data_IF_817320651422
#
_entry.id   IF_817320651422
#
_cell.length_a   1.000
_cell.length_b   1.000
_cell.length_c   1.000
_cell.angle_alpha   90.00
_cell.angle_beta   90.00
_cell.angle_gamma   90.00
#
_symmetry.space_group_name_H-M   'P 1'
#
loop_
_entity.id
_entity.type
_entity.pdbx_description
1 polymer ?
#
# COMPACT_ATOMS: atom_id res chain seq x y z
N UNK A 1 40.85 31.06 -19.93
CA UNK A 1 40.50 29.24 -19.69
C UNK A 1 40.11 29.45 -19.04
N UNK A 2 39.37 28.14 -18.41
CA UNK A 2 37.88 27.79 -17.86
C UNK A 2 37.44 28.61 -16.58
N UNK A 3 35.70 28.40 -17.36
CA UNK A 3 34.71 28.99 -16.50
C UNK A 3 34.85 27.74 -15.81
N UNK A 4 34.14 27.83 -14.33
CA UNK A 4 33.46 26.42 -13.67
C UNK A 4 32.45 27.48 -12.83
N UNK A 5 31.29 27.71 -13.35
CA UNK A 5 30.07 27.33 -12.65
C UNK A 5 29.60 26.23 -12.86
N UNK A 6 29.48 25.84 -11.06
CA UNK A 6 29.37 25.05 -9.87
C UNK A 6 27.92 25.03 -9.97
N UNK A 7 27.13 24.88 -11.03
CA UNK A 7 25.52 24.71 -11.27
C UNK A 7 25.33 23.48 -9.85
N UNK A 8 25.25 24.16 -8.66
CA UNK A 8 24.42 22.76 -8.44
C UNK A 8 23.42 22.90 -8.34
N UNK A 9 23.04 21.39 -9.05
CA UNK A 9 21.68 21.01 -9.62
C UNK A 9 21.39 19.99 -8.37
N UNK A 10 20.64 20.72 -7.63
CA UNK A 10 19.59 19.99 -6.69
C UNK A 10 18.71 19.53 -7.67
N UNK A 11 19.25 18.44 -8.26
CA UNK A 11 18.28 17.12 -8.50
C UNK A 11 17.56 16.61 -7.28
N UNK A 12 16.50 17.49 -6.93
CA UNK A 12 15.58 17.03 -6.15
C UNK A 12 15.22 16.06 -7.39
N UNK A 13 14.80 15.04 -7.25
CA UNK A 13 13.97 13.81 -7.34
C UNK A 13 12.82 13.98 -7.00
N UNK A 14 11.92 14.98 -7.51
CA UNK A 14 10.73 14.99 -7.01
C UNK A 14 10.44 13.57 -7.76
N UNK A 15 10.86 12.40 -6.97
CA UNK A 15 9.57 10.83 -7.07
C UNK A 15 8.38 11.14 -7.28
N UNK A 16 7.91 12.33 -8.68
CA UNK A 16 6.74 11.79 -9.08
C UNK A 16 6.88 10.14 -9.39
N UNK A 17 6.99 9.39 -8.61
CA UNK A 17 5.82 7.93 -8.82
C UNK A 17 4.76 8.17 -9.75
N UNK A 18 4.90 8.30 -10.95
CA UNK A 18 3.90 8.07 -12.29
C UNK A 18 3.18 7.18 -11.28
N UNK A 19 2.40 7.75 -10.70
CA UNK A 19 0.72 6.85 -10.22
C UNK A 19 0.30 6.05 -11.07
N UNK A 20 1.03 4.43 -11.28
CA UNK A 20 0.56 3.82 -12.51
C UNK A 20 -1.49 3.60 -12.08
N UNK A 21 -1.89 4.53 -13.19
CA UNK A 21 -3.12 4.99 -13.85
C UNK A 21 -3.54 3.10 -13.62
N UNK A 22 -3.33 2.19 -13.12
CA UNK A 22 -3.76 1.09 -12.92
C UNK A 22 -5.12 1.45 -12.67
N UNK A 23 -6.52 0.75 -13.22
CA UNK A 23 -7.85 1.07 -12.77
C UNK A 23 -7.70 -0.15 -11.08
N UNK A 24 -8.78 -0.34 -10.80
CA UNK A 24 -9.48 -0.80 -9.41
C UNK A 24 -9.25 -2.09 -9.34
N UNK A 25 -8.31 -2.27 -8.49
CA UNK A 25 -7.71 -3.60 -8.78
C UNK A 25 -8.43 -4.77 -7.73
N UNK A 26 -8.80 -5.84 -7.83
CA UNK A 26 -9.73 -6.81 -6.71
C UNK A 26 -8.88 -7.02 -5.58
N UNK A 27 -9.99 -7.62 -4.40
CA UNK A 27 -8.93 -8.68 -3.12
C UNK A 27 -8.60 -9.63 -3.69
N UNK A 28 -8.73 -10.60 -4.69
CA UNK A 28 -8.28 -11.62 -5.67
C UNK A 28 -7.18 -11.33 -6.13
N UNK A 29 -7.00 -10.32 -7.39
CA UNK A 29 -5.57 -9.35 -7.27
C UNK A 29 -4.97 -9.58 -6.58
N UNK A 30 -4.73 -8.79 -5.32
CA UNK A 30 -4.10 -9.08 -4.29
C UNK A 30 -3.58 -9.85 -3.52
N UNK A 31 -4.23 -10.90 -3.31
CA UNK A 31 -4.31 -12.04 -2.91
C UNK A 31 -3.13 -13.03 -3.69
N UNK A 32 -3.08 -12.93 -4.67
CA UNK A 32 -2.29 -13.57 -5.85
C UNK A 32 -0.90 -12.50 -6.05
N UNK A 33 -0.65 -11.60 -5.84
CA UNK A 33 0.36 -10.61 -5.44
C UNK A 33 0.65 -9.77 -4.68
N UNK A 34 0.92 -10.85 -3.29
CA UNK A 34 1.21 -10.19 -1.73
C UNK A 34 2.48 -8.95 -1.56
N UNK A 35 3.43 -9.19 -2.60
CA UNK A 35 4.14 -8.33 -2.24
C UNK A 35 3.68 -6.86 -2.66
N UNK A 36 2.80 -6.63 -3.65
CA UNK A 36 2.03 -5.30 -3.77
C UNK A 36 0.75 -5.46 -3.13
N UNK A 37 0.58 -6.29 -2.92
CA UNK A 37 -0.86 -6.06 -1.65
C UNK A 37 0.06 -5.08 -0.28
N UNK A 38 1.41 -5.85 0.02
CA UNK A 38 1.71 -5.26 1.75
C UNK A 38 2.49 -3.66 0.84
N UNK A 39 3.19 -3.68 -0.28
CA UNK A 39 3.67 -2.29 -0.60
C UNK A 39 2.10 -1.70 -0.61
N UNK A 40 1.24 -1.88 -1.22
CA UNK A 40 0.10 -0.50 -1.24
C UNK A 40 -0.77 -0.69 0.17
N UNK A 41 -0.83 -1.72 1.04
CA UNK A 41 -1.14 -1.81 2.36
C UNK A 41 -0.27 -1.00 3.11
N UNK A 42 1.09 -0.52 2.94
CA UNK A 42 2.11 -0.01 3.84
C UNK A 42 1.67 1.44 3.63
N UNK A 43 1.41 1.76 1.89
CA UNK A 43 1.01 3.22 1.58
C UNK A 43 -0.43 3.69 1.66
N UNK A 44 -1.33 2.69 1.71
CA UNK A 44 -2.51 2.93 2.44
C UNK A 44 -2.71 3.74 4.15
N UNK A 45 -1.29 3.44 5.07
CA UNK A 45 -1.58 3.54 6.56
C UNK A 45 -0.68 4.79 6.61
N UNK A 46 0.09 5.11 5.54
CA UNK A 46 0.58 6.40 5.72
C UNK A 46 -0.11 7.87 5.35
N UNK A 47 -1.22 6.94 4.12
CA UNK A 47 -1.97 8.17 3.99
C UNK A 47 -2.66 8.13 4.81
N UNK A 48 -3.55 7.31 5.58
CA UNK A 48 -4.66 7.40 6.77
C UNK A 48 -4.46 8.47 8.08
N UNK A 49 -2.28 7.90 8.33
CA UNK A 49 -2.32 8.88 9.42
C UNK A 49 -1.57 10.23 8.76
N UNK A 50 -1.52 10.68 7.68
CA UNK A 50 -1.68 11.56 7.36
C UNK A 50 -2.71 12.36 6.67
N UNK A 51 -2.93 12.59 5.56
CA UNK A 51 -4.04 12.95 4.73
C UNK A 51 -5.03 13.07 4.99
N UNK A 52 -5.46 11.79 5.30
CA UNK A 52 -6.70 11.16 5.51
C UNK A 52 -7.32 11.56 6.81
N UNK A 53 -6.83 11.62 8.00
CA UNK A 53 -6.90 11.95 9.79
C UNK A 53 -7.37 13.43 9.73
N UNK A 54 -6.78 14.33 8.35
CA UNK A 54 -7.11 15.60 8.76
C UNK A 54 -8.28 16.31 7.91
N UNK A 55 -8.50 15.10 6.85
CA UNK A 55 -10.25 15.51 5.69
C UNK A 55 -11.28 15.03 7.14
N UNK A 56 -12.44 15.93 6.53
CA UNK A 56 -13.81 15.79 7.11
C UNK A 56 -14.37 14.57 6.34
N UNK A 57 -15.44 13.77 7.72
CA UNK A 57 -15.81 12.62 6.93
C UNK A 57 -16.80 12.26 5.83
N UNK A 58 -16.56 13.59 5.18
CA UNK A 58 -17.43 13.47 4.02
C UNK A 58 -16.39 13.24 2.93
N UNK A 59 -15.58 14.03 2.93
CA UNK A 59 -14.09 14.17 1.94
C UNK A 59 -13.27 12.65 2.38
N UNK A 60 -13.13 12.28 3.38
CA UNK A 60 -12.94 10.39 3.26
C UNK A 60 -13.71 9.78 2.63
N UNK A 61 -15.09 9.59 2.93
CA UNK A 61 -15.81 8.83 2.09
C UNK A 61 -15.93 8.50 0.27
N UNK A 62 -16.04 10.48 0.28
CA UNK A 62 -15.24 10.69 -1.12
C UNK A 62 -13.96 10.07 -1.90
N UNK A 63 -13.00 9.94 -0.97
CA UNK A 63 -11.81 9.13 -0.92
C UNK A 63 -11.50 8.15 -1.30
N UNK A 64 -12.76 7.44 -0.53
CA UNK A 64 -12.97 5.27 -0.62
C UNK A 64 -13.22 5.22 -1.91
N UNK A 65 -14.04 6.19 -2.45
CA UNK A 65 -14.50 5.47 -3.39
C UNK A 65 -13.56 5.62 -4.58
N UNK A 66 -12.58 6.18 -4.46
CA UNK A 66 -12.05 6.12 -5.60
C UNK A 66 -10.73 5.59 -5.92
N UNK A 67 -10.28 5.00 -7.15
CA UNK A 67 -9.93 3.86 -7.30
C UNK A 67 -8.38 3.13 -6.71
N UNK A 68 -7.67 4.71 -5.89
CA UNK A 68 -6.32 4.39 -4.63
C UNK A 68 -7.36 3.94 -3.38
N UNK A 69 -8.78 4.36 -3.04
CA UNK A 69 -9.35 4.15 -1.81
C UNK A 69 -9.81 2.69 -1.65
N UNK A 70 -10.40 2.25 -3.23
CA UNK A 70 -10.53 0.92 -3.52
C UNK A 70 -9.47 -0.04 -3.71
N UNK A 71 -8.52 0.50 -4.02
CA UNK A 71 -7.13 -0.30 -3.83
C UNK A 71 -6.60 -0.70 -2.53
N UNK A 72 -6.67 0.78 -1.35
CA UNK A 72 -6.19 0.35 -0.45
C UNK A 72 -7.33 -0.34 0.28
N UNK A 73 -8.38 -0.44 0.35
CA UNK A 73 -9.20 -1.33 1.40
C UNK A 73 -9.25 -3.07 0.46
N UNK A 74 -8.84 -3.17 -0.68
CA UNK A 74 -8.60 -4.36 -1.35
C UNK A 74 -7.51 -4.96 -0.82
N UNK A 75 -6.26 -4.62 -0.76
CA UNK A 75 -4.77 -4.51 -0.49
C UNK A 75 -4.47 -4.84 1.38
N UNK A 76 -5.07 -3.69 1.70
CA UNK A 76 -5.13 -4.10 3.42
C UNK A 76 -5.86 -5.35 3.38
N UNK A 77 -7.06 -5.75 3.04
CA UNK A 77 -8.05 -6.70 2.94
C UNK A 77 -7.04 -8.42 2.68
N UNK A 78 -6.50 -8.20 1.31
CA UNK A 78 -6.02 -9.47 1.15
C UNK A 78 -4.71 -9.31 1.85
N UNK A 79 -3.64 -8.42 2.45
CA UNK A 79 -3.11 -9.12 3.67
C UNK A 79 -3.31 -9.46 4.74
N UNK A 80 -4.29 -8.95 5.36
CA UNK A 80 -4.86 -9.83 6.89
C UNK A 80 -5.00 -10.74 6.43
N UNK A 81 -6.19 -11.19 5.74
CA UNK A 81 -6.42 -12.81 4.89
C UNK A 81 -5.24 -13.40 5.18
N UNK A 82 -4.19 -12.89 4.14
CA UNK A 82 -3.00 -14.11 4.64
C UNK A 82 -2.19 -14.22 5.69
N UNK A 83 -1.96 -13.03 6.28
CA UNK A 83 -1.35 -13.17 7.78
C UNK A 83 -2.39 -14.16 8.64
N UNK A 84 -3.71 -13.84 8.39
CA UNK A 84 -4.34 -14.82 9.25
C UNK A 84 -3.90 -16.20 8.78
N UNK A 85 -4.39 -16.53 7.65
CA UNK A 85 -3.87 -18.14 7.10
C UNK A 85 -2.68 -18.88 7.29
N UNK A 86 -1.46 -17.80 7.40
CA UNK A 86 -0.44 -18.10 7.97
C UNK A 86 -0.42 -18.54 9.73
N UNK A 87 -1.11 -18.24 9.97
CA UNK A 87 -1.18 -17.97 11.75
C UNK A 87 -2.25 -19.33 11.77
N UNK A 88 -3.27 -19.57 11.10
CA UNK A 88 -4.02 -20.96 11.12
C UNK A 88 -3.32 -22.18 10.75
N UNK A 89 -2.39 -21.79 9.63
CA UNK A 89 -1.31 -22.99 9.19
C UNK A 89 -0.39 -23.11 10.57
N UNK A 90 0.19 -22.43 10.85
CA UNK A 90 1.26 -22.48 11.88
C UNK A 90 0.64 -22.96 13.24
N UNK A 91 -0.76 -22.69 13.44
CA UNK A 91 -1.11 -22.75 14.94
C UNK A 91 -1.92 -24.89 14.44
N UNK A 92 -2.20 -24.98 13.39
CA UNK A 92 -1.99 -26.26 12.74
C UNK A 92 -0.71 -27.88 13.25
N UNK A 93 0.10 -26.64 12.52
CA UNK A 93 1.73 -27.40 12.22
C UNK A 93 1.97 -27.62 14.07
N UNK A 94 2.10 -26.63 15.19
CA UNK A 94 2.20 -26.85 16.10
C UNK A 94 1.53 -27.55 16.94
N UNK A 95 -0.06 -28.06 16.66
CA UNK A 95 -0.71 -28.82 17.37
C UNK A 95 -0.47 -30.24 16.88
N UNK A 96 0.04 -30.66 15.65
CA UNK A 96 0.63 -31.61 14.94
C UNK A 96 1.39 -32.70 16.15
N UNK A 97 2.50 -31.81 16.82
CA UNK A 97 3.71 -31.86 17.44
C UNK A 97 2.78 -33.08 18.90
N UNK A 98 1.98 -32.67 19.14
CA UNK A 98 1.29 -33.66 20.44
C UNK A 98 0.07 -34.41 20.34
N UNK A 99 0.09 -34.71 19.03
CA UNK A 99 -0.43 -36.03 18.40
C UNK A 99 0.54 -37.57 17.95
#
# INVERSE_FOLDING_TARGET
>A
MLSIMVALSCLVVAGCEKGSVDGPKSENYFSQHSDEAELVAGTCRNMESAELSRMSPSERLAWEETVQGVNCRNAVQARSDSKYSDYQRRMREEAKKYQ
#
